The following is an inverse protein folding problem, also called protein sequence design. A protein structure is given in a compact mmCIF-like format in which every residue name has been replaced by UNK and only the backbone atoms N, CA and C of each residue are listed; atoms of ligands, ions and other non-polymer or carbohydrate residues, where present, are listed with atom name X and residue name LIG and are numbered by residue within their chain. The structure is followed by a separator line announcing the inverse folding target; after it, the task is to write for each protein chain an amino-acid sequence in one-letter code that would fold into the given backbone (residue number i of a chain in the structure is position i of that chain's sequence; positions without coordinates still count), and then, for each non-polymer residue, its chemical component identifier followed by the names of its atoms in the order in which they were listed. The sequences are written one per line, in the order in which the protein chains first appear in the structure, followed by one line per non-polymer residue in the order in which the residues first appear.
data_IF_735545537158
#
_entry.id   IF_735545537158
#
_cell.length_a   1.000
_cell.length_b   1.000
_cell.length_c   1.000
_cell.angle_alpha   90.00
_cell.angle_beta   90.00
_cell.angle_gamma   90.00
#
_symmetry.space_group_name_H-M   'P 1'
#
loop_
_entity.id
_entity.type
_entity.pdbx_description
1 polymer ?
#
# COMPACT_ATOMS: atom_id res chain seq x y z
N UNK A 1 30.59 7.93 -10.93
CA UNK A 1 29.92 6.59 -9.96
C UNK A 1 28.64 7.11 -10.55
N UNK A 2 27.64 6.59 -11.20
CA UNK A 2 26.29 6.84 -11.08
C UNK A 2 25.65 6.10 -10.03
N UNK A 3 24.36 6.77 -9.34
CA UNK A 3 23.46 5.90 -8.28
C UNK A 3 21.95 5.76 -8.70
N UNK A 4 21.79 4.41 -8.64
CA UNK A 4 20.19 4.44 -9.21
C UNK A 4 19.65 3.74 -8.15
N UNK A 5 18.40 4.61 -7.29
CA UNK A 5 17.63 4.44 -6.23
C UNK A 5 16.65 3.75 -6.52
N UNK A 6 16.04 2.64 -6.57
CA UNK A 6 15.22 2.06 -6.66
C UNK A 6 14.08 1.36 -5.64
N UNK A 7 12.76 1.77 -5.61
CA UNK A 7 12.07 1.05 -4.54
C UNK A 7 11.18 -0.05 -5.51
N UNK A 8 11.42 -1.13 -5.43
CA UNK A 8 10.75 -2.31 -5.52
C UNK A 8 10.22 -4.07 -4.96
N UNK A 9 9.74 -4.81 -5.47
CA UNK A 9 9.65 -5.69 -4.60
C UNK A 9 10.37 -6.86 -5.23
N UNK A 10 10.76 -7.70 -4.11
CA UNK A 10 11.48 -8.85 -4.24
C UNK A 10 10.18 -9.61 -4.15
N UNK A 11 10.58 -10.78 -5.64
CA UNK A 11 9.08 -11.50 -5.87
C UNK A 11 9.30 -13.32 -4.46
N UNK A 12 8.54 -13.70 -4.64
CA UNK A 12 8.40 -14.80 -3.98
C UNK A 12 9.25 -15.73 -4.02
N UNK A 13 10.12 -15.72 -5.40
CA UNK A 13 11.32 -16.59 -6.11
C UNK A 13 12.84 -16.10 -5.42
N UNK A 14 12.65 -14.98 -4.25
CA UNK A 14 13.54 -14.27 -3.82
C UNK A 14 14.43 -13.14 -5.08
N UNK A 15 13.99 -13.27 -6.18
CA UNK A 15 14.91 -12.82 -6.98
C UNK A 15 14.35 -10.83 -7.22
N UNK A 16 15.39 -10.71 -7.57
CA UNK A 16 15.31 -8.68 -7.62
C UNK A 16 16.09 -8.39 -8.84
N UNK A 17 15.07 -8.11 -9.83
CA UNK A 17 15.09 -7.52 -11.03
C UNK A 17 16.04 -6.49 -11.31
N UNK A 18 16.65 -5.50 -11.87
CA UNK A 18 17.70 -4.89 -11.64
C UNK A 18 17.52 -4.65 -13.70
N UNK A 19 17.03 -3.24 -13.76
CA UNK A 19 16.89 -2.92 -15.58
C UNK A 19 17.86 -1.72 -15.69
N UNK A 20 18.86 -1.94 -16.23
CA UNK A 20 19.65 -0.80 -16.46
C UNK A 20 19.44 0.17 -17.73
N UNK A 21 19.77 1.17 -17.81
CA UNK A 21 19.09 1.71 -19.41
C UNK A 21 19.72 1.41 -19.97
N UNK A 22 19.42 1.80 -21.13
CA UNK A 22 19.37 1.24 -23.19
C UNK A 22 21.18 2.33 -23.16
N UNK A 23 21.39 3.02 -22.51
CA UNK A 23 23.14 3.86 -23.22
C UNK A 23 24.18 3.08 -22.46
N UNK A 24 23.71 2.38 -21.38
CA UNK A 24 24.85 1.13 -20.93
C UNK A 24 25.24 0.02 -21.46
N UNK A 25 24.21 -0.48 -22.24
CA UNK A 25 24.55 -1.53 -23.56
C UNK A 25 25.78 -1.81 -23.95
N UNK A 26 25.88 -2.99 -23.42
CA UNK A 26 27.51 -3.69 -23.85
C UNK A 26 28.69 -2.85 -23.43
N UNK A 27 28.56 -2.40 -21.90
CA UNK A 27 29.69 -1.82 -21.77
C UNK A 27 29.89 -2.82 -20.31
N UNK A 28 31.56 -2.76 -19.63
CA UNK A 28 31.90 -3.43 -18.71
C UNK A 28 31.29 -2.67 -17.28
N UNK A 29 30.90 -3.37 -16.40
CA UNK A 29 30.54 -2.37 -15.89
C UNK A 29 30.28 -3.01 -14.18
N UNK A 30 30.99 -2.21 -12.61
CA UNK A 30 31.60 -2.99 -11.85
C UNK A 30 29.55 -2.16 -10.76
N UNK A 31 29.07 -3.27 -10.35
CA UNK A 31 27.59 -3.29 -10.12
C UNK A 31 28.07 -3.20 -9.04
N UNK A 32 27.55 -2.23 -6.85
CA UNK A 32 27.09 -2.69 -5.83
C UNK A 32 25.60 -2.59 -5.27
N UNK A 33 25.88 -3.72 -5.13
CA UNK A 33 23.81 -3.32 -4.69
C UNK A 33 23.74 -3.47 -3.24
N UNK A 34 23.08 -2.25 -2.24
CA UNK A 34 23.22 -2.09 -1.04
C UNK A 34 21.69 -1.52 -1.12
N UNK A 35 20.82 -3.14 0.09
CA UNK A 35 19.08 -3.04 0.13
C UNK A 35 19.22 -2.47 1.95
N UNK A 36 18.24 -2.16 1.95
CA UNK A 36 17.19 -2.11 3.01
C UNK A 36 15.79 -2.42 3.23
N UNK A 37 15.17 -3.58 3.64
CA UNK A 37 13.95 -4.06 4.26
C UNK A 37 13.47 -2.95 4.57
N UNK A 38 12.30 -2.42 3.59
CA UNK A 38 10.94 -1.48 4.12
C UNK A 38 10.16 -1.79 4.79
N UNK A 39 9.83 -1.98 6.19
CA UNK A 39 8.44 -2.20 6.54
C UNK A 39 7.37 -1.80 6.12
N UNK A 40 6.96 -2.41 5.35
CA UNK A 40 5.40 -2.50 4.89
C UNK A 40 4.71 -1.87 6.44
N UNK A 41 4.77 -1.08 7.26
CA UNK A 41 4.42 -0.68 8.09
C UNK A 41 2.71 0.23 7.24
N UNK A 42 2.04 -1.03 7.28
CA UNK A 42 0.84 -0.48 6.52
C UNK A 42 0.04 0.89 6.47
N UNK A 43 0.70 2.12 5.53
CA UNK A 43 -0.05 3.28 5.47
C UNK A 43 -1.50 3.57 5.50
N UNK A 44 -1.68 2.41 5.44
CA UNK A 44 -3.19 2.24 5.21
C UNK A 44 -4.07 1.40 5.97
N UNK A 45 -3.43 1.05 7.21
CA UNK A 45 -4.26 0.08 8.21
C UNK A 45 -4.71 0.53 9.37
N UNK A 46 -5.82 0.17 9.94
CA UNK A 46 -5.63 0.56 11.19
C UNK A 46 -4.55 0.43 12.03
N UNK A 47 -4.48 1.46 13.36
CA UNK A 47 -3.43 0.81 14.07
C UNK A 47 -3.65 -0.53 15.15
N UNK A 48 -2.40 -1.41 15.23
CA UNK A 48 -2.52 -2.36 16.05
C UNK A 48 -3.54 -2.28 17.24
N UNK A 49 -4.00 -3.31 17.18
CA UNK A 49 -5.44 -3.27 18.11
C UNK A 49 -6.61 -2.22 18.18
N UNK A 50 -6.50 -1.90 16.95
CA UNK A 50 -7.60 -0.70 17.01
C UNK A 50 -9.05 -1.38 17.14
N UNK A 51 -9.02 -1.96 16.58
CA UNK A 51 -10.42 -2.87 16.62
C UNK A 51 -10.58 -3.71 18.48
N UNK A 52 -9.59 -4.33 19.02
CA UNK A 52 -10.08 -4.81 20.06
C UNK A 52 -10.02 -3.39 21.27
N UNK A 53 -10.05 -2.57 20.75
CA UNK A 53 -9.67 -1.41 21.96
C UNK A 53 -11.03 -0.33 21.27
N UNK A 54 -11.85 -0.78 20.32
CA UNK A 54 -12.72 0.20 20.31
C UNK A 54 -13.97 -0.01 20.08
N UNK A 55 -13.86 -1.27 19.80
CA UNK A 55 -14.99 -2.13 19.79
C UNK A 55 -15.91 -2.24 20.73
N UNK A 56 -17.26 -0.89 20.67
CA UNK A 56 -17.52 -1.86 22.40
C UNK A 56 -17.42 -0.59 23.42
N UNK A 57 -16.46 0.33 22.83
CA UNK A 57 -16.15 1.51 23.86
C UNK A 57 -16.59 2.51 23.66
N UNK A 58 -18.01 2.78 23.34
CA UNK A 58 -19.22 3.77 23.12
C UNK A 58 -19.57 3.82 24.32
N UNK A 59 -19.03 5.12 25.34
CA UNK A 59 -19.75 5.05 26.66
C UNK A 59 -20.74 6.46 26.75
N UNK A 60 -20.56 7.24 24.99
CA UNK A 60 -21.63 8.51 25.05
C UNK A 60 -23.22 7.95 25.04
N UNK A 61 -23.77 9.26 24.11
CA UNK A 61 -24.92 8.99 24.26
C UNK A 61 -25.63 7.50 23.47
N UNK A 62 -26.78 7.59 23.42
CA UNK A 62 -27.33 6.07 22.54
C UNK A 62 -27.09 6.55 20.93
N UNK A 63 -26.86 5.04 20.26
CA UNK A 63 -26.76 5.67 19.08
C UNK A 63 -27.80 5.60 18.25
N UNK A 64 -28.82 6.40 17.61
CA UNK A 64 -30.02 6.90 17.02
C UNK A 64 -29.24 6.95 15.55
N UNK A 65 -30.24 5.69 14.88
CA UNK A 65 -30.42 5.53 13.59
C UNK A 65 -30.89 7.22 12.94
N UNK A 66 -30.51 7.84 12.24
CA UNK A 66 -30.76 8.89 11.48
C UNK A 66 -31.53 8.63 10.50
N UNK A 67 -32.75 9.06 9.54
CA UNK A 67 -33.42 9.31 8.43
C UNK A 67 -33.06 8.79 7.50
N UNK A 68 -33.23 7.89 6.27
CA UNK A 68 -32.44 7.57 5.33
C UNK A 68 -32.27 8.22 4.19
N UNK A 69 -33.74 9.37 4.04
CA UNK A 69 -33.40 10.01 3.34
C UNK A 69 -34.91 9.07 1.93
N UNK A 70 -34.99 9.64 1.21
CA UNK A 70 -36.01 9.34 -0.05
C UNK A 70 -34.71 8.30 -0.61
N UNK A 71 -35.49 7.42 -1.43
CA UNK A 71 -35.23 6.84 -2.35
C UNK A 71 -35.04 6.99 -3.42
N UNK A 72 -33.54 7.23 -4.16
CA UNK A 72 -33.54 7.77 -5.63
C UNK A 72 -34.33 7.34 -6.41
N UNK A 73 -34.67 7.88 -7.53
CA UNK A 73 -35.09 7.66 -8.95
C UNK A 73 -33.82 7.19 -9.74
N UNK A 74 -34.57 6.06 -10.34
CA UNK A 74 -33.76 4.82 -11.28
C UNK A 74 -33.99 5.37 -12.05
N UNK A 75 -33.57 4.79 -13.34
CA UNK A 75 -33.72 4.63 -14.82
C UNK A 75 -34.52 3.39 -14.67
N UNK A 76 -35.32 3.01 -15.58
CA UNK A 76 -36.32 1.55 -15.59
C UNK A 76 -35.01 0.74 -16.50
N UNK A 77 -34.80 -0.02 -16.10
CA UNK A 77 -34.13 -1.36 -16.94
C UNK A 77 -34.63 -2.08 -18.01
N UNK A 78 -33.88 -1.75 -18.95
CA UNK A 78 -33.72 -2.27 -20.35
C UNK A 78 -34.39 -3.61 -20.34
#
# INVERSE_FOLDING_TARGET
MESIQLKTHVGHDGLLQIKLPSEIAGLEVEVVVIYQPVDKTEKRSWSPGFFEKTFGAWVGEPMVREPQGEFPQREPLA
#
